data_IF_174803219415
#
_entry.id   IF_174803219415
#
_cell.length_a   1.000
_cell.length_b   1.000
_cell.length_c   1.000
_cell.angle_alpha   90.00
_cell.angle_beta   90.00
_cell.angle_gamma   90.00
#
_symmetry.space_group_name_H-M   'P 1'
#
loop_
_entity.id
_entity.type
_entity.pdbx_description
1 polymer ?
#
# COMPACT_ATOMS: atom_id res chain seq x y z
N UNK A 1 -11.28 3.48 14.23
CA UNK A 1 -9.77 2.85 14.48
C UNK A 1 -8.43 3.53 14.84
N UNK A 2 -7.97 3.32 16.46
CA UNK A 2 -7.08 4.01 16.40
C UNK A 2 -5.95 4.00 15.76
N UNK A 3 -5.10 5.19 16.28
CA UNK A 3 -3.97 5.56 15.22
C UNK A 3 -3.05 4.92 14.87
N UNK A 4 -2.71 4.01 15.69
CA UNK A 4 -1.63 3.24 15.60
C UNK A 4 -1.64 1.78 14.79
N UNK A 5 -3.19 1.39 14.17
CA UNK A 5 -3.45 1.10 13.66
C UNK A 5 -2.35 0.49 12.35
N UNK A 6 -1.85 -0.49 11.99
CA UNK A 6 -1.54 -0.83 11.17
C UNK A 6 -1.73 -0.94 9.60
N UNK A 7 -1.72 -0.54 8.50
CA UNK A 7 -2.49 -0.26 7.34
C UNK A 7 -1.19 -0.64 6.26
N UNK A 8 -1.48 -1.84 5.39
CA UNK A 8 -0.41 -2.19 4.29
C UNK A 8 -1.74 -2.45 2.52
N UNK A 9 -0.87 -1.23 2.55
CA UNK A 9 -1.23 -1.16 0.95
C UNK A 9 -0.88 -1.76 -0.31
N UNK A 10 -1.20 -2.68 -0.44
CA UNK A 10 -0.67 -3.28 -1.88
C UNK A 10 -1.07 -3.28 -2.87
N UNK A 11 -0.34 -3.28 -3.85
CA UNK A 11 -0.80 -2.92 -5.63
C UNK A 11 0.00 -3.91 -6.77
N UNK A 12 -0.81 -4.59 -7.19
CA UNK A 12 -0.36 -5.56 -8.35
C UNK A 12 -0.42 -5.15 -9.36
N UNK A 13 0.31 -5.00 -10.50
CA UNK A 13 0.39 -4.47 -11.71
C UNK A 13 0.31 -5.75 -12.72
N UNK A 14 -0.47 -6.36 -13.73
CA UNK A 14 -0.08 -7.04 -14.37
C UNK A 14 0.34 -6.62 -15.49
N UNK A 15 1.74 -7.36 -16.32
CA UNK A 15 2.70 -6.74 -17.03
C UNK A 15 2.36 -7.45 -17.95
N UNK A 16 2.13 -6.96 -19.53
CA UNK A 16 1.54 -7.84 -20.43
C UNK A 16 2.87 -8.05 -21.19
N UNK A 17 3.88 -7.16 -20.98
CA UNK A 17 5.04 -7.92 -21.94
C UNK A 17 6.08 -8.27 -21.17
N UNK A 18 6.04 -8.22 -19.53
CA UNK A 18 6.82 -9.13 -18.28
C UNK A 18 6.24 -10.16 -18.40
N UNK A 19 6.85 -11.59 -18.16
CA UNK A 19 6.40 -12.57 -17.47
C UNK A 19 6.50 -12.79 -16.06
N UNK A 20 6.15 -11.37 -15.61
CA UNK A 20 5.71 -11.05 -13.66
C UNK A 20 5.31 -10.06 -13.93
N UNK A 21 4.50 -10.14 -12.49
CA UNK A 21 3.64 -9.16 -12.38
C UNK A 21 4.36 -8.08 -11.54
N UNK A 22 4.03 -6.95 -11.96
CA UNK A 22 4.79 -5.85 -10.66
C UNK A 22 4.15 -5.65 -9.57
N UNK A 23 4.98 -5.58 -8.72
CA UNK A 23 3.75 -4.78 -7.02
C UNK A 23 4.53 -3.77 -6.13
N UNK A 24 3.92 -2.76 -5.58
CA UNK A 24 4.46 -2.11 -4.76
C UNK A 24 3.80 -2.13 -3.59
N UNK A 25 4.61 -1.88 -2.46
CA UNK A 25 3.50 -2.61 -1.01
C UNK A 25 3.77 -1.13 -0.33
N UNK A 26 3.17 -0.56 0.55
CA UNK A 26 3.07 0.47 1.26
C UNK A 26 3.03 0.51 2.71
N UNK A 27 3.84 0.45 3.99
CA UNK A 27 3.07 -0.14 5.57
C UNK A 27 3.52 1.42 6.14
N UNK A 28 2.02 1.84 6.62
CA UNK A 28 2.11 3.21 7.39
C UNK A 28 0.89 2.75 8.45
N UNK A 29 0.81 3.65 9.35
CA UNK A 29 -0.26 3.52 10.52
C UNK A 29 -1.45 4.57 9.76
N UNK A 30 -2.77 4.30 10.57
CA UNK A 30 -3.55 5.13 10.14
C UNK A 30 -3.77 6.18 10.43
N UNK A 31 -3.21 6.49 11.35
CA UNK A 31 -2.79 8.06 12.31
C UNK A 31 -1.83 9.31 10.86
N UNK A 32 -0.74 8.17 10.35
CA UNK A 32 -0.02 9.18 9.41
C UNK A 32 -0.74 9.42 7.87
N UNK A 33 -1.80 8.09 7.88
CA UNK A 33 -2.76 9.05 6.63
C UNK A 33 -3.78 9.47 6.73
N UNK A 34 -4.21 10.08 8.11
CA UNK A 34 -5.38 11.18 8.53
C UNK A 34 -4.44 12.72 8.48
N UNK A 35 -3.16 12.27 8.59
CA UNK A 35 -2.29 13.73 8.56
C UNK A 35 -2.54 14.39 7.40
N UNK A 36 -2.18 13.13 6.52
CA UNK A 36 -1.71 14.23 5.27
C UNK A 36 -2.78 14.16 4.33
N UNK A 37 -4.09 14.39 4.82
CA UNK A 37 -5.45 14.60 3.86
C UNK A 37 -6.28 15.76 5.27
#
# INVERSE_FOLDING_TARGET
>A
LPDDTLVVVRSESEESIHKFNAFAERVTTLGELRKTF
#
